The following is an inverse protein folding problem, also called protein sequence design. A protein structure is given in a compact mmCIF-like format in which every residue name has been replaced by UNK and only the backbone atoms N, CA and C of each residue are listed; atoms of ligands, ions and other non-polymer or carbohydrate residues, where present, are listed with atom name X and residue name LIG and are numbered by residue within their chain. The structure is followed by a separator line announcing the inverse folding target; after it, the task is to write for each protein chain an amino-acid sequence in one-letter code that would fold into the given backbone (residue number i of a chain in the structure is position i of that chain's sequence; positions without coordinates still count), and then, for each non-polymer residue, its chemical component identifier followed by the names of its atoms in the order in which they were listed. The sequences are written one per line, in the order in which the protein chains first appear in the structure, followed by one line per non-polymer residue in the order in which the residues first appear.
data_IF_678133696711
#
_entry.id   IF_678133696711
#
_cell.length_a   1.000
_cell.length_b   1.000
_cell.length_c   1.000
_cell.angle_alpha   90.00
_cell.angle_beta   90.00
_cell.angle_gamma   90.00
#
_symmetry.space_group_name_H-M   'P 1'
#
loop_
_entity.id
_entity.type
_entity.pdbx_description
1 polymer ?
#
# COMPACT_ATOMS: atom_id res chain seq x y z
N UNK A 1 7.98 -14.92 10.34
CA UNK A 1 9.18 -13.56 10.24
C UNK A 1 8.67 -13.44 8.78
N UNK A 2 9.61 -12.35 9.10
CA UNK A 2 9.45 -11.12 7.24
C UNK A 2 8.05 -10.72 7.04
N UNK A 3 7.76 -9.49 7.31
CA UNK A 3 6.53 -8.81 7.01
C UNK A 3 7.38 -8.06 5.93
N UNK A 4 6.67 -8.85 4.77
CA UNK A 4 6.79 -7.74 3.09
C UNK A 4 5.96 -6.75 3.33
N UNK A 5 6.66 -5.92 2.93
CA UNK A 5 6.29 -4.64 2.83
C UNK A 5 5.77 -4.43 1.35
N UNK A 6 4.44 -4.52 1.15
CA UNK A 6 3.79 -4.87 -0.07
C UNK A 6 3.95 -3.43 -0.81
N UNK A 7 5.14 -3.01 -1.55
CA UNK A 7 5.60 -1.94 -1.96
C UNK A 7 4.58 -2.22 -3.38
N UNK A 8 3.61 -1.85 -3.52
CA UNK A 8 3.16 -1.64 -5.30
C UNK A 8 3.89 -1.08 -5.86
N UNK A 9 4.83 -1.47 -6.37
CA UNK A 9 5.73 -0.52 -7.74
C UNK A 9 5.03 -0.69 -9.12
N UNK A 10 4.06 0.57 -9.07
CA UNK A 10 3.31 0.90 -10.11
C UNK A 10 4.73 1.98 -11.02
N UNK A 11 4.51 0.93 -12.15
CA UNK A 11 6.12 1.57 -12.80
C UNK A 11 6.19 3.02 -13.08
N UNK A 12 4.96 3.78 -12.95
CA UNK A 12 4.18 4.58 -13.23
C UNK A 12 4.03 6.09 -12.24
N UNK A 13 4.65 5.35 -11.11
CA UNK A 13 4.13 6.65 -9.72
C UNK A 13 5.70 7.17 -8.96
N UNK A 14 5.24 8.09 -8.21
CA UNK A 14 6.51 9.27 -7.49
C UNK A 14 6.19 8.91 -5.94
N UNK A 15 6.89 9.18 -4.82
CA UNK A 15 6.55 9.19 -3.54
C UNK A 15 6.29 10.74 -3.24
N UNK A 16 5.40 10.94 -2.44
CA UNK A 16 4.70 12.31 -2.34
C UNK A 16 5.25 11.71 -0.48
N UNK A 17 5.57 12.77 0.06
CA UNK A 17 5.76 13.45 1.44
C UNK A 17 4.53 13.62 2.18
N UNK A 18 3.76 12.83 3.05
CA UNK A 18 2.45 13.84 3.40
C UNK A 18 3.22 14.18 5.15
N UNK A 19 4.05 13.92 5.55
CA UNK A 19 4.16 13.81 7.04
C UNK A 19 4.82 12.80 7.87
N UNK A 20 5.75 13.43 9.00
CA UNK A 20 6.07 12.57 10.14
C UNK A 20 6.84 11.28 9.18
N UNK A 21 7.33 11.22 8.47
CA UNK A 21 8.48 10.01 7.41
C UNK A 21 6.87 9.26 7.23
N UNK A 22 5.66 9.25 7.20
CA UNK A 22 4.76 8.84 6.22
C UNK A 22 5.08 9.56 4.71
N UNK A 23 4.97 8.35 3.49
CA UNK A 23 5.09 8.78 2.15
C UNK A 23 3.48 7.65 1.15
N UNK A 24 3.31 8.44 0.21
CA UNK A 24 2.22 7.64 -0.71
C UNK A 24 2.61 7.75 -1.93
N UNK A 25 2.39 6.57 -2.94
CA UNK A 25 2.62 6.75 -4.10
C UNK A 25 1.85 7.56 -5.26
N UNK A 26 2.32 8.54 -6.01
CA UNK A 26 0.83 9.12 -6.51
C UNK A 26 1.10 8.78 -7.95
N UNK A 27 0.47 8.55 -8.80
CA UNK A 27 0.93 8.41 -10.38
C UNK A 27 1.50 9.27 -11.22
N UNK A 28 1.97 9.33 -12.13
CA UNK A 28 3.19 10.26 -12.55
C UNK A 28 1.91 11.39 -13.50
N UNK A 29 0.96 10.74 -13.60
CA UNK A 29 0.16 11.16 -14.79
C UNK A 29 -1.05 12.05 -14.14
N UNK A 30 -0.92 12.17 -12.32
CA UNK A 30 -1.30 13.46 -11.99
C UNK A 30 -0.97 14.94 -12.01
N UNK A 31 -1.83 15.74 -12.26
CA UNK A 31 -1.07 17.05 -12.55
C UNK A 31 -0.69 17.89 -11.36
N UNK A 32 -0.26 18.93 -11.48
CA UNK A 32 0.10 19.41 -10.23
C UNK A 32 -0.61 20.21 -9.11
N UNK A 33 -1.77 20.65 -9.69
CA UNK A 33 -3.47 20.83 -9.03
C UNK A 33 -3.76 19.53 -8.22
N UNK A 34 -3.94 18.50 -8.97
CA UNK A 34 -4.49 17.32 -8.11
C UNK A 34 -3.37 16.85 -7.35
N UNK A 35 -2.22 16.86 -7.49
CA UNK A 35 -1.06 16.30 -6.40
C UNK A 35 -1.08 17.28 -5.58
N UNK A 36 -1.48 18.39 -5.26
CA UNK A 36 -1.44 19.59 -4.03
C UNK A 36 -3.05 18.97 -3.34
N UNK A 37 -4.22 18.96 -3.95
CA UNK A 37 -4.94 18.45 -3.43
C UNK A 37 -4.98 17.19 -2.74
N UNK A 38 -4.35 16.60 -3.40
CA UNK A 38 -4.15 14.78 -2.89
C UNK A 38 -2.92 15.28 -1.61
N UNK A 39 -1.83 16.04 -1.55
CA UNK A 39 -1.55 16.46 -0.45
C UNK A 39 -2.07 16.91 0.85
N UNK A 40 -3.31 17.96 0.63
CA UNK A 40 -3.77 18.60 1.72
C UNK A 40 -5.19 17.46 1.86
N UNK A 41 -5.63 16.56 1.55
CA UNK A 41 -6.51 15.59 2.12
C UNK A 41 -5.79 14.42 2.96
N UNK A 42 -4.56 13.75 2.22
CA UNK A 42 -3.74 13.41 3.25
C UNK A 42 -2.74 13.95 4.51
N UNK A 43 -2.77 14.95 4.59
CA UNK A 43 -2.47 15.74 5.85
C UNK A 43 -3.81 16.04 6.44
N UNK A 44 -5.09 16.36 5.93
CA UNK A 44 -6.40 16.59 6.68
C UNK A 44 -6.81 15.47 7.08
N UNK A 45 -6.33 13.97 6.79
CA UNK A 45 -7.42 12.82 7.63
C UNK A 45 -6.08 11.88 7.57
N UNK A 46 -4.38 12.11 7.74
CA UNK A 46 -3.82 11.50 8.62
C UNK A 46 -3.88 10.81 9.34
N UNK A 47 -4.71 10.76 10.23
CA UNK A 47 -5.59 9.65 11.51
C UNK A 47 -6.55 8.83 10.93
N UNK A 48 -7.02 8.80 9.80
CA UNK A 48 -7.55 7.63 8.98
C UNK A 48 -6.79 6.70 8.35
N UNK A 49 -6.01 7.09 8.06
CA UNK A 49 -5.13 5.98 7.02
C UNK A 49 -4.24 5.42 8.55
N UNK A 50 -4.60 3.85 7.76
CA UNK A 50 -3.75 2.72 8.43
C UNK A 50 -2.08 2.57 7.87
N UNK A 51 -1.42 3.76 8.01
CA UNK A 51 0.09 3.60 7.54
C UNK A 51 1.03 2.72 7.43
N UNK A 52 0.54 2.09 8.70
CA UNK A 52 1.01 0.23 8.68
C UNK A 52 0.01 -0.51 9.44
N UNK A 53 -0.06 -1.57 9.13
CA UNK A 53 -0.96 -3.11 9.62
C UNK A 53 -0.98 -2.67 10.97
N UNK A 54 -0.09 -2.42 11.78
CA UNK A 54 -0.37 -2.44 13.29
C UNK A 54 -0.93 -0.99 13.15
N UNK A 55 -1.56 -0.09 12.95
CA UNK A 55 -2.51 0.99 13.23
C UNK A 55 -3.90 1.01 12.89
N UNK A 56 -4.34 -0.57 12.29
CA UNK A 56 -5.44 -0.96 12.48
C UNK A 56 -6.03 -1.40 13.86
N UNK A 57 -6.57 -0.43 14.67
CA UNK A 57 -7.33 -0.54 15.81
C UNK A 57 -8.62 -1.40 16.05
N UNK A 58 -8.79 -2.72 15.94
CA UNK A 58 -9.93 -3.26 16.31
C UNK A 58 -9.60 -4.81 15.44
N UNK A 59 -8.60 -5.22 14.61
CA UNK A 59 -8.79 -6.28 13.62
C UNK A 59 -6.97 -7.07 15.05
N UNK A 60 -7.89 -8.04 15.22
CA UNK A 60 -6.64 -9.01 15.64
C UNK A 60 -5.60 -9.22 14.48
N UNK A 61 -4.58 -9.16 14.49
CA UNK A 61 -3.18 -9.58 13.86
C UNK A 61 -3.88 -11.20 12.96
N UNK A 62 -3.63 -12.19 14.26
CA UNK A 62 -4.10 -13.22 14.29
C UNK A 62 -5.29 -14.10 13.58
N UNK A 63 -6.14 -13.15 13.93
CA UNK A 63 -7.56 -13.29 13.32
C UNK A 63 -7.78 -12.86 11.71
N UNK A 64 -7.12 -12.06 11.09
CA UNK A 64 -7.36 -11.17 10.15
C UNK A 64 -6.14 -11.59 9.13
N UNK A 65 -5.24 -11.89 9.32
CA UNK A 65 -4.49 -13.17 8.25
C UNK A 65 -5.11 -14.63 7.92
N UNK A 66 -5.64 -14.36 6.67
CA UNK A 66 -5.66 -15.55 6.13
C UNK A 66 -4.34 -16.35 5.76
N UNK A 67 -3.66 -17.16 6.34
CA UNK A 67 -2.48 -17.88 5.16
C UNK A 67 -3.12 -19.01 3.86
N UNK A 68 -3.04 -18.38 3.00
CA UNK A 68 -3.62 -19.69 1.82
C UNK A 68 -2.40 -20.37 2.26
N UNK A 69 -3.18 -21.74 2.81
CA UNK A 69 -1.90 -23.15 2.90
C UNK A 69 -1.45 -22.98 1.31
N UNK A 70 -0.19 -23.06 0.55
CA UNK A 70 0.42 -23.51 -0.40
C UNK A 70 1.26 -24.84 -0.50
N UNK A 71 1.25 -25.43 -1.45
CA UNK A 71 2.29 -26.79 -0.91
C UNK A 71 3.42 -26.05 -1.38
N UNK A 72 4.71 -26.24 -0.51
CA UNK A 72 6.37 -25.97 -0.19
C UNK A 72 6.66 -26.17 -1.59
N UNK A 73 6.19 -27.36 -2.50
CA UNK A 73 6.87 -28.11 -3.42
C UNK A 73 6.32 -26.96 -4.86
N UNK A 74 5.18 -26.66 -4.60
CA UNK A 74 4.71 -25.72 -5.46
C UNK A 74 5.38 -24.72 -6.31
N UNK A 75 5.71 -24.83 -7.74
CA UNK A 75 6.22 -23.64 -8.73
C UNK A 75 5.61 -22.31 -8.29
N UNK A 76 5.98 -21.17 -8.49
CA UNK A 76 5.04 -20.11 -8.54
C UNK A 76 4.80 -20.01 -10.20
N UNK A 77 3.60 -20.11 -10.17
CA UNK A 77 3.26 -19.25 -11.77
C UNK A 77 2.90 -18.04 -12.04
N UNK A 78 3.69 -17.02 -13.04
CA UNK A 78 3.14 -15.98 -13.40
C UNK A 78 2.40 -15.83 -14.46
N UNK A 79 0.69 -15.65 -14.12
CA UNK A 79 -0.52 -15.64 -14.34
C UNK A 79 0.05 -14.19 -15.76
N UNK A 80 -0.67 -14.58 -16.68
CA UNK A 80 -0.54 -13.94 -18.01
C UNK A 80 -1.57 -12.61 -17.84
N UNK A 81 -1.53 -11.35 -18.88
CA UNK A 81 -2.74 -10.58 -18.03
C UNK A 81 -3.90 -11.16 -19.13
N UNK A 82 -5.22 -10.56 -19.35
CA UNK A 82 -6.39 -11.15 -19.71
C UNK A 82 -6.23 -9.92 -21.63
N UNK A 83 -6.84 -10.58 -22.22
CA UNK A 83 -6.42 -9.75 -22.89
C UNK A 83 -7.31 -8.73 -23.15
#
# INVERSE_FOLDING_TARGET
KEKENIQVKGEDSEPISVGEGKSLQIGKVATEQERYEFMQLYQEFLDVFSWRYEYLRGFNPKLAQHTIELDPSAKPIRQKQRP
#
